data_IF_069142684595
#
_entry.id   IF_069142684595
#
_cell.length_a   1.000
_cell.length_b   1.000
_cell.length_c   1.000
_cell.angle_alpha   90.00
_cell.angle_beta   90.00
_cell.angle_gamma   90.00
#
_symmetry.space_group_name_H-M   'P 1'
#
loop_
_entity.id
_entity.type
_entity.pdbx_description
1 polymer ?
#
# COMPACT_ATOMS: atom_id res chain seq x y z
N UNK A 1 10.62 -15.68 9.35
CA UNK A 1 10.35 -14.06 9.55
C UNK A 1 9.36 -13.62 8.41
N UNK A 2 8.05 -12.88 9.07
CA UNK A 2 7.01 -12.97 8.57
C UNK A 2 7.42 -10.99 7.87
N UNK A 3 7.00 -10.29 6.58
CA UNK A 3 7.14 -9.38 6.25
C UNK A 3 6.07 -8.70 6.37
N UNK A 4 6.89 -7.26 7.09
CA UNK A 4 5.60 -5.84 7.23
C UNK A 4 4.75 -5.46 6.80
N UNK A 5 3.26 -5.70 6.56
CA UNK A 5 2.25 -5.53 6.44
C UNK A 5 1.86 -4.57 6.73
N UNK A 6 2.00 -3.69 7.47
CA UNK A 6 1.13 -2.83 8.01
C UNK A 6 2.22 -1.20 8.51
N UNK A 7 1.93 0.22 8.42
CA UNK A 7 2.85 1.12 8.03
C UNK A 7 2.00 2.24 9.06
N UNK A 8 2.93 2.89 9.43
CA UNK A 8 1.81 4.08 10.18
C UNK A 8 2.63 5.29 10.07
N UNK A 9 2.14 6.31 9.59
CA UNK A 9 2.97 7.73 9.71
C UNK A 9 3.27 7.93 10.97
N UNK A 10 4.62 8.96 10.99
CA UNK A 10 5.17 9.35 11.94
C UNK A 10 4.00 9.68 12.95
N UNK A 11 3.35 10.67 12.47
CA UNK A 11 2.55 11.70 12.89
C UNK A 11 1.05 10.81 13.58
N UNK A 12 1.10 10.12 13.29
CA UNK A 12 -0.34 8.69 13.94
C UNK A 12 -1.37 9.03 12.74
N UNK A 13 -1.47 9.86 11.66
CA UNK A 13 -2.53 10.07 10.95
C UNK A 13 -3.17 8.83 9.88
N UNK A 14 -2.15 8.67 9.11
CA UNK A 14 -2.21 7.84 8.38
C UNK A 14 -1.40 6.34 8.08
N UNK A 15 -2.53 5.68 7.89
CA UNK A 15 -1.97 4.06 7.40
C UNK A 15 -1.91 3.52 6.13
N UNK A 16 -1.00 2.92 5.86
CA UNK A 16 -0.42 1.93 4.73
C UNK A 16 -0.40 0.40 5.31
N UNK A 17 -1.36 -0.52 4.29
CA UNK A 17 -0.66 -1.50 4.77
C UNK A 17 -0.80 -2.49 3.17
N UNK A 18 -0.57 -4.04 3.53
CA UNK A 18 -0.88 -4.67 2.28
C UNK A 18 -1.41 -6.40 3.21
N UNK A 19 -2.24 -6.75 2.02
CA UNK A 19 -2.83 -8.25 2.97
C UNK A 19 -2.80 -9.30 1.12
N UNK A 20 -3.24 -10.38 1.51
CA UNK A 20 -3.96 -11.22 0.45
C UNK A 20 -5.24 -11.42 0.52
N UNK A 21 -6.08 -11.15 -0.50
CA UNK A 21 -7.40 -11.00 -0.70
C UNK A 21 -8.00 -12.32 -0.53
N UNK A 22 -9.11 -13.07 -0.36
CA UNK A 22 -9.71 -14.50 0.00
C UNK A 22 -9.05 -15.50 -1.18
N UNK A 23 -9.17 -14.61 -2.54
CA UNK A 23 -9.17 -15.32 -3.36
C UNK A 23 -7.62 -15.52 -4.04
N UNK A 24 -6.52 -14.66 -3.37
CA UNK A 24 -5.20 -14.71 -3.54
C UNK A 24 -4.65 -13.65 -3.81
N UNK A 25 -5.22 -12.58 -4.08
CA UNK A 25 -4.66 -11.52 -5.53
C UNK A 25 -4.36 -10.12 -3.89
N UNK A 26 -3.26 -10.02 -4.44
CA UNK A 26 -2.17 -8.91 -3.28
C UNK A 26 -3.07 -7.90 -3.23
N UNK A 27 -3.55 -6.84 -2.52
CA UNK A 27 -4.18 -5.92 -1.76
C UNK A 27 -3.40 -4.42 -1.19
N UNK A 28 -3.47 -3.59 -1.57
CA UNK A 28 -2.99 -2.12 -0.38
C UNK A 28 -4.13 -1.93 -0.32
N UNK A 29 -3.85 -1.28 1.26
CA UNK A 29 -4.85 -0.48 2.05
C UNK A 29 -4.58 0.86 2.64
N UNK A 30 -4.74 1.96 1.95
CA UNK A 30 -4.64 3.31 3.07
C UNK A 30 -6.15 3.47 3.49
N UNK A 31 -5.71 4.32 4.85
CA UNK A 31 -6.69 4.97 5.55
C UNK A 31 -5.81 5.73 6.17
N UNK A 32 -6.98 7.22 6.15
CA UNK A 32 -6.35 8.59 6.39
C UNK A 32 -6.72 8.66 8.00
N UNK A 33 -6.85 9.82 8.55
CA UNK A 33 -6.58 10.48 10.03
C UNK A 33 -8.26 10.65 10.16
N UNK A 34 -9.15 10.51 8.89
CA UNK A 34 -10.65 10.60 9.12
C UNK A 34 -11.26 9.25 8.89
N UNK A 35 -10.69 8.10 8.71
CA UNK A 35 -11.15 7.10 8.53
C UNK A 35 -11.86 6.74 7.18
N UNK A 36 -11.24 7.68 6.45
CA UNK A 36 -11.39 7.41 4.86
C UNK A 36 -10.39 6.11 4.55
N UNK A 37 -11.32 4.83 4.08
CA UNK A 37 -10.26 3.91 3.50
C UNK A 37 -10.49 3.37 2.19
N UNK A 38 -9.48 3.26 1.68
CA UNK A 38 -9.25 3.10 0.48
C UNK A 38 -8.30 2.02 0.00
N UNK A 39 -8.93 0.93 -1.13
CA UNK A 39 -8.09 -0.33 -1.29
C UNK A 39 -7.58 -0.44 -3.01
N UNK A 40 -6.74 -0.67 -3.10
CA UNK A 40 -6.32 -1.23 -4.72
C UNK A 40 -5.71 -2.67 -4.89
N UNK A 41 -6.11 -3.48 -5.63
CA UNK A 41 -5.17 -4.42 -5.89
C UNK A 41 -4.40 -4.42 -6.82
N UNK A 42 -3.30 -4.91 -6.64
CA UNK A 42 -1.87 -4.95 -7.43
C UNK A 42 -2.03 -5.79 -8.66
N UNK A 43 -1.43 -5.74 -9.63
CA UNK A 43 -1.70 -5.99 -10.79
C UNK A 43 -0.68 -6.85 -11.27
N UNK A 44 -0.90 -8.33 -11.66
CA UNK A 44 0.34 -9.41 -12.39
C UNK A 44 -0.08 -10.33 -11.11
N UNK A 45 0.54 -11.89 -11.66
CA UNK A 45 0.18 -12.64 -10.95
C UNK A 45 1.09 -13.20 -9.92
N UNK A 46 2.20 -12.88 -9.94
CA UNK A 46 3.23 -12.65 -8.62
C UNK A 46 3.74 -11.58 -8.48
N UNK A 47 3.25 -10.52 -8.06
CA UNK A 47 3.73 -9.22 -7.32
C UNK A 47 4.87 -9.44 -6.59
N UNK A 48 6.05 -8.57 -6.14
CA UNK A 48 7.29 -8.46 -5.79
C UNK A 48 6.88 -7.59 -4.42
N UNK A 49 6.59 -9.01 -3.73
CA UNK A 49 5.85 -8.41 -1.94
C UNK A 49 7.48 -7.53 -1.33
N UNK A 50 8.66 -7.82 -1.35
CA UNK A 50 9.18 -6.91 -0.87
C UNK A 50 9.68 -5.62 -2.10
N UNK A 51 9.33 -5.09 -3.10
CA UNK A 51 8.96 -4.33 -3.67
C UNK A 51 7.60 -3.43 -3.13
N UNK A 52 6.38 -4.34 -2.79
CA UNK A 52 5.42 -3.32 -2.09
C UNK A 52 5.73 -3.20 -0.29
N UNK A 53 6.50 -3.74 0.34
CA UNK A 53 6.92 -3.62 1.37
C UNK A 53 7.88 -2.34 1.36
N UNK A 54 8.58 -2.27 0.33
CA UNK A 54 9.69 -1.03 0.29
C UNK A 54 8.66 0.11 -0.12
N UNK A 55 7.32 0.19 -1.08
CA UNK A 55 7.26 1.22 -1.59
C UNK A 55 6.16 1.60 -0.26
N UNK A 56 5.18 0.81 0.17
CA UNK A 56 4.70 1.44 1.51
C UNK A 56 5.81 1.74 2.63
N UNK A 57 6.45 1.72 3.23
CA UNK A 57 7.28 1.83 3.90
C UNK A 57 7.93 3.48 3.55
N UNK A 58 8.27 3.75 2.27
CA UNK A 58 9.46 5.23 1.91
C UNK A 58 7.60 6.18 1.86
N UNK A 59 6.40 5.41 0.89
CA UNK A 59 5.44 6.48 1.09
C UNK A 59 4.67 6.73 2.58
N UNK A 60 4.94 6.13 3.56
CA UNK A 60 4.33 6.37 4.80
C UNK A 60 5.08 7.46 5.84
N UNK A 61 6.28 7.53 5.09
CA UNK A 61 7.18 8.80 5.60
C UNK A 61 6.92 10.10 5.30
N UNK A 62 6.20 9.91 3.88
CA UNK A 62 5.71 11.42 3.35
C UNK A 62 5.12 12.02 4.51
N UNK A 63 4.86 13.52 3.93
CA UNK A 63 3.92 14.17 4.24
C UNK A 63 2.59 14.54 3.86
N UNK A 64 2.74 13.53 2.68
CA UNK A 64 1.98 13.35 1.29
C UNK A 64 1.46 12.35 1.17
N UNK A 65 1.22 11.23 2.08
CA UNK A 65 1.18 9.65 2.16
C UNK A 65 0.50 8.79 0.36
N UNK A 66 -0.77 9.66 -0.13
CA UNK A 66 -1.20 9.41 -1.08
C UNK A 66 -0.83 9.18 -2.55
N UNK A 67 -0.05 10.59 -2.83
CA UNK A 67 0.81 10.94 -3.81
C UNK A 67 2.24 10.37 -3.56
N UNK A 68 2.66 10.19 -2.88
CA UNK A 68 4.01 9.28 -2.50
C UNK A 68 3.91 7.85 -2.61
N UNK A 69 2.64 7.51 -2.14
CA UNK A 69 2.13 5.68 -2.49
C UNK A 69 2.49 5.88 -4.01
N UNK A 70 1.86 6.74 -4.80
CA UNK A 70 1.39 6.22 -6.44
C UNK A 70 2.82 6.67 -6.81
N UNK A 71 3.78 7.48 -6.75
CA UNK A 71 5.31 7.30 -7.03
C UNK A 71 5.99 6.23 -7.21
N UNK A 72 6.02 5.91 -5.52
CA UNK A 72 6.73 4.59 -4.82
C UNK A 72 6.32 3.39 -5.88
N UNK A 73 5.05 2.89 -5.76
CA UNK A 73 4.51 1.97 -6.91
C UNK A 73 5.17 2.27 -8.76
N UNK A 74 4.97 3.42 -8.93
CA UNK A 74 5.63 3.73 -10.08
C UNK A 74 6.58 3.37 -10.74
N UNK A 75 7.77 4.29 -9.93
CA UNK A 75 8.69 3.57 -9.64
C UNK A 75 9.43 2.49 -9.56
N UNK A 76 8.91 1.54 -9.34
CA UNK A 76 8.38 -0.21 -9.14
C UNK A 76 8.31 -0.48 -10.33
N UNK A 77 7.22 -0.15 -10.94
CA UNK A 77 6.22 -0.71 -11.91
C UNK A 77 5.48 -1.63 -11.37
N UNK A 78 4.80 -0.85 -10.10
CA UNK A 78 3.71 -2.01 -9.87
C UNK A 78 2.31 -1.92 -9.68
N UNK A 79 1.64 -1.77 -11.15
CA UNK A 79 0.52 -1.51 -11.50
C UNK A 79 -0.56 -1.84 -10.47
N UNK A 80 -1.88 -0.98 -10.33
CA UNK A 80 -2.71 -1.02 -9.08
C UNK A 80 -4.09 -0.68 -10.05
N UNK A 81 -5.10 -1.41 -9.75
CA UNK A 81 -6.35 -0.99 -10.23
C UNK A 81 -7.42 -0.76 -8.51
N UNK A 82 -7.56 0.37 -8.65
CA UNK A 82 -9.07 0.87 -7.57
C UNK A 82 -10.07 0.12 -7.40
N UNK A 83 -10.20 -0.65 -6.12
CA UNK A 83 -11.14 -1.48 -6.10
C UNK A 83 -12.11 -0.93 -4.86
N UNK A 84 -13.33 -1.00 -5.30
CA UNK A 84 -14.12 -0.96 -4.05
C UNK A 84 -13.89 -1.79 -3.32
N UNK A 85 -14.08 -1.87 -1.93
CA UNK A 85 -14.50 -2.62 -0.67
C UNK A 85 -15.84 -2.57 0.12
#
# INVERSE_FOLDING_TARGET
>A
MGLQTSFHAPSGGDFLGWRKSRVGHTEIVYEDRLSHRMVWRVEGDEPSEDGIVAALSAAVASARVLPSLYDELKKRAIAIERIIG
#
